data_IF_925574596511
#
_entry.id   IF_925574596511
#
_cell.length_a   1.000
_cell.length_b   1.000
_cell.length_c   1.000
_cell.angle_alpha   90.00
_cell.angle_beta   90.00
_cell.angle_gamma   90.00
#
_symmetry.space_group_name_H-M   'P 1'
#
loop_
_entity.id
_entity.type
_entity.pdbx_description
1 polymer ?
#
# COMPACT_ATOMS: atom_id res chain seq x y z
N UNK A 1 -33.77 -7.91 -30.24
CA UNK A 1 -33.01 -7.35 -28.88
C UNK A 1 -31.98 -8.61 -28.73
N UNK A 2 -30.35 -8.60 -29.00
CA UNK A 2 -29.41 -9.37 -28.40
C UNK A 2 -29.03 -9.04 -27.39
N UNK A 3 -28.90 -10.58 -26.35
CA UNK A 3 -28.84 -10.36 -25.62
C UNK A 3 -27.79 -9.36 -25.30
N UNK A 4 -27.59 -8.34 -24.25
CA UNK A 4 -26.08 -8.14 -23.85
C UNK A 4 -25.49 -9.19 -23.26
N UNK A 5 -24.40 -9.65 -23.50
CA UNK A 5 -23.36 -10.55 -22.70
C UNK A 5 -22.82 -9.39 -21.64
N UNK A 6 -23.15 -9.23 -20.40
CA UNK A 6 -22.02 -8.89 -19.28
C UNK A 6 -21.13 -9.74 -19.00
N UNK A 7 -19.84 -9.16 -18.51
CA UNK A 7 -18.81 -10.12 -18.16
C UNK A 7 -19.21 -10.64 -17.08
N UNK A 8 -18.84 -11.68 -17.26
CA UNK A 8 -18.55 -13.03 -15.99
C UNK A 8 -17.09 -13.34 -15.71
N UNK A 9 -16.61 -12.92 -16.68
CA UNK A 9 -14.96 -13.16 -16.29
C UNK A 9 -14.07 -11.96 -15.22
N UNK A 10 -13.73 -13.11 -14.29
CA UNK A 10 -12.71 -11.89 -13.02
C UNK A 10 -11.57 -10.76 -14.14
N UNK A 11 -12.16 -9.81 -14.23
CA UNK A 11 -10.81 -8.87 -14.59
C UNK A 11 -9.21 -9.34 -14.30
N UNK A 12 -8.70 -9.09 -15.08
CA UNK A 12 -6.75 -9.20 -15.16
C UNK A 12 -6.29 -7.62 -14.64
N UNK A 13 -5.50 -7.98 -13.48
CA UNK A 13 -4.68 -6.73 -12.85
C UNK A 13 -3.49 -7.20 -13.12
N UNK A 14 -2.82 -5.90 -13.62
CA UNK A 14 -1.15 -5.68 -13.35
C UNK A 14 -0.65 -4.86 -12.71
N UNK A 15 0.03 -5.12 -11.15
CA UNK A 15 0.12 -4.45 -10.16
C UNK A 15 1.99 -3.91 -10.61
N UNK A 16 1.88 -2.65 -10.62
CA UNK A 16 3.13 -1.81 -10.44
C UNK A 16 3.58 -1.00 -9.51
N UNK A 17 4.54 -1.39 -9.02
CA UNK A 17 5.57 -0.54 -7.93
C UNK A 17 5.04 -1.80 -6.70
N UNK A 18 4.58 -3.08 -6.85
CA UNK A 18 4.07 -3.57 -6.05
C UNK A 18 4.22 -4.17 -4.84
N UNK A 19 5.41 -3.99 -4.24
CA UNK A 19 6.06 -3.99 -2.83
C UNK A 19 6.04 -5.59 -3.01
N UNK A 20 5.37 -5.73 -1.47
CA UNK A 20 5.23 -7.22 -1.18
C UNK A 20 3.70 -8.04 -1.51
N UNK A 21 2.90 -6.59 -2.34
CA UNK A 21 1.49 -7.20 -2.91
C UNK A 21 0.79 -7.13 -1.98
N UNK A 22 0.36 -5.93 -1.34
CA UNK A 22 -0.69 -6.16 -0.23
C UNK A 22 -2.11 -5.15 -0.74
N UNK A 23 -2.07 -4.34 -2.30
CA UNK A 23 -2.80 -3.38 -2.59
C UNK A 23 -3.43 -4.85 -3.55
N UNK A 24 -2.59 -5.96 -4.17
CA UNK A 24 -2.76 -7.15 -4.98
C UNK A 24 -3.35 -8.03 -4.32
N UNK A 25 -2.75 -8.48 -3.31
CA UNK A 25 -3.84 -9.60 -1.95
C UNK A 25 -5.38 -8.61 -1.67
N UNK A 26 -5.30 -7.50 -1.97
CA UNK A 26 -6.69 -6.96 -1.52
C UNK A 26 -7.98 -6.99 -3.07
N UNK A 27 -7.01 -6.91 -3.84
CA UNK A 27 -7.95 -6.65 -5.11
C UNK A 27 -8.16 -8.27 -5.33
N UNK A 28 -7.57 -9.00 -5.17
CA UNK A 28 -7.64 -10.52 -5.28
C UNK A 28 -9.06 -10.94 -4.28
N UNK A 29 -8.74 -10.57 -3.04
CA UNK A 29 -9.90 -10.94 -2.30
C UNK A 29 -11.53 -10.53 -2.74
N UNK A 30 -11.52 -9.16 -3.66
CA UNK A 30 -12.20 -8.41 -4.29
C UNK A 30 -12.85 -9.25 -5.24
N UNK A 31 -12.32 -10.15 -5.79
CA UNK A 31 -12.40 -11.20 -7.04
C UNK A 31 -11.65 -10.27 -8.53
N UNK A 32 -11.17 -9.74 -8.27
CA UNK A 32 -9.56 -9.48 -9.35
C UNK A 32 -8.68 -10.37 -9.46
N UNK A 33 -8.29 -10.64 -10.70
CA UNK A 33 -6.97 -11.77 -11.18
C UNK A 33 -5.96 -10.78 -11.26
N UNK A 34 -4.80 -11.44 -10.46
CA UNK A 34 -3.58 -10.51 -10.50
C UNK A 34 -3.07 -11.35 -11.77
N UNK A 35 -2.26 -10.65 -12.43
CA UNK A 35 -1.67 -11.58 -13.81
C UNK A 35 -0.09 -11.05 -13.13
N UNK A 36 0.46 -10.68 -12.23
CA UNK A 36 1.82 -10.41 -11.67
C UNK A 36 2.18 -9.14 -11.14
N UNK A 37 3.02 -8.96 -11.01
CA UNK A 37 3.89 -7.63 -10.06
C UNK A 37 5.43 -7.27 -10.18
N UNK A 38 5.52 -5.84 -10.21
CA UNK A 38 6.65 -5.94 -10.92
C UNK A 38 7.52 -4.90 -9.55
N UNK A 39 8.46 -4.51 -8.72
CA UNK A 39 8.77 -3.76 -8.29
C UNK A 39 10.62 -4.05 -8.69
N UNK A 40 11.15 -2.96 -8.67
CA UNK A 40 12.68 -2.59 -8.43
C UNK A 40 13.52 -3.58 -6.96
N UNK A 41 12.94 -3.62 -6.21
CA UNK A 41 12.90 -4.45 -4.78
C UNK A 41 13.04 -5.69 -4.89
N UNK A 42 14.23 -6.86 -4.90
CA UNK A 42 13.83 -8.12 -5.01
C UNK A 42 13.81 -8.74 -3.65
N UNK A 43 14.13 -8.44 -2.54
CA UNK A 43 13.04 -8.95 -1.14
C UNK A 43 11.75 -8.80 -1.45
N UNK A 44 11.10 -7.67 -1.63
CA UNK A 44 9.75 -7.10 -1.78
C UNK A 44 9.55 -8.33 -2.61
N UNK A 45 9.83 -8.81 -4.01
CA UNK A 45 8.96 -9.40 -4.75
C UNK A 45 9.36 -10.94 -4.34
N UNK A 46 9.99 -11.38 -3.87
CA UNK A 46 10.25 -12.59 -3.43
C UNK A 46 9.42 -13.02 -1.99
N UNK A 47 8.81 -12.09 -1.22
CA UNK A 47 8.00 -11.87 -0.37
C UNK A 47 6.23 -12.05 -1.31
N UNK A 48 6.50 -11.37 -2.13
CA UNK A 48 4.87 -11.14 -3.07
C UNK A 48 4.80 -12.48 -3.70
N UNK A 49 6.11 -12.98 -4.41
CA UNK A 49 5.75 -14.59 -4.76
C UNK A 49 5.88 -15.53 -3.94
N UNK A 50 6.50 -15.76 -2.65
CA UNK A 50 6.28 -16.38 -1.63
C UNK A 50 4.30 -16.38 -1.21
N UNK A 51 3.89 -15.52 -1.19
CA UNK A 51 2.65 -15.20 -0.54
C UNK A 51 1.56 -15.23 -1.23
N UNK A 52 1.52 -15.03 -2.44
CA UNK A 52 0.72 -14.37 -3.78
C UNK A 52 0.93 -15.59 -4.76
N UNK A 53 1.50 -16.63 -5.30
CA UNK A 53 2.05 -17.57 -6.10
C UNK A 53 1.94 -17.17 -7.41
N UNK A 54 2.51 -15.94 -7.05
CA UNK A 54 2.03 -15.20 -9.01
C UNK A 54 3.42 -15.08 -8.93
N UNK A 55 3.57 -14.53 -10.54
CA UNK A 55 4.82 -13.79 -11.52
C UNK A 55 5.22 -12.44 -10.86
N UNK A 56 6.24 -12.52 -10.67
CA UNK A 56 6.95 -10.88 -10.30
C UNK A 56 8.14 -10.76 -11.49
N UNK A 57 8.53 -10.06 -11.71
CA UNK A 57 9.57 -8.92 -12.62
C UNK A 57 10.53 -8.05 -11.90
N UNK A 58 11.43 -8.32 -11.27
CA UNK A 58 12.72 -7.05 -10.91
C UNK A 58 13.11 -6.25 -11.87
N UNK A 59 12.57 -4.91 -11.67
CA UNK A 59 12.76 -4.47 -13.13
C UNK A 59 12.56 -2.52 -12.96
N UNK A 60 14.10 -1.86 -13.29
CA UNK A 60 13.34 -0.49 -13.20
C UNK A 60 12.35 -0.19 -13.84
N UNK A 61 10.85 0.48 -13.25
CA UNK A 61 9.51 1.09 -14.30
C UNK A 61 10.54 2.25 -14.86
N UNK A 62 11.62 3.16 -14.43
CA UNK A 62 11.51 4.16 -15.48
C UNK A 62 12.31 3.67 -16.63
N UNK A 63 12.46 2.60 -16.73
CA UNK A 63 13.40 1.76 -18.27
C UNK A 63 12.88 0.61 -18.70
N UNK A 64 12.22 -0.14 -17.57
CA UNK A 64 11.47 -1.26 -18.72
C UNK A 64 10.77 -0.72 -19.91
N UNK A 65 10.53 -1.37 -20.94
CA UNK A 65 9.57 -0.97 -21.79
C UNK A 65 9.21 -2.39 -21.52
N UNK A 66 7.21 -1.57 -22.41
CA UNK A 66 6.25 -3.02 -22.05
C UNK A 66 6.34 -4.50 -22.43
N UNK A 67 7.23 -4.40 -23.22
CA UNK A 67 7.65 -5.81 -24.02
C UNK A 67 8.56 -6.68 -23.30
N UNK A 68 9.43 -5.78 -22.32
CA UNK A 68 10.10 -6.43 -21.05
C UNK A 68 9.29 -6.95 -20.29
N UNK A 69 8.57 -6.02 -19.94
CA UNK A 69 7.38 -6.41 -18.83
C UNK A 69 6.63 -7.46 -19.22
N UNK A 70 6.56 -7.61 -20.82
CA UNK A 70 4.70 -8.73 -20.75
C UNK A 70 5.34 -9.93 -21.20
N UNK A 71 6.81 -10.22 -21.25
CA UNK A 71 7.65 -11.30 -21.65
C UNK A 71 8.14 -12.00 -20.27
N UNK A 72 8.87 -10.52 -19.19
CA UNK A 72 8.82 -11.61 -18.12
C UNK A 72 8.00 -12.02 -17.34
N UNK A 73 6.78 -11.68 -17.51
CA UNK A 73 5.37 -12.00 -16.46
C UNK A 73 4.81 -13.20 -17.12
N UNK A 74 5.01 -13.15 -18.61
CA UNK A 74 4.67 -14.13 -19.22
C UNK A 74 2.85 -13.74 -19.44
N UNK A 75 2.49 -12.62 -20.12
CA UNK A 75 1.03 -12.45 -19.86
C UNK A 75 0.83 -10.91 -21.47
N UNK A 76 -0.37 -11.45 -22.42
CA UNK A 76 -0.59 -10.43 -23.28
C UNK A 76 -1.42 -9.06 -22.89
N UNK A 77 -0.02 -8.06 -22.94
CA UNK A 77 -0.99 -6.89 -22.61
C UNK A 77 -2.43 -6.49 -22.81
N UNK A 78 -2.94 -6.96 -23.95
CA UNK A 78 -4.06 -6.81 -24.66
C UNK A 78 -4.97 -7.51 -23.34
N UNK A 79 -5.11 -8.35 -22.62
CA UNK A 79 -5.44 -9.29 -21.74
C UNK A 79 -5.42 -8.37 -20.21
N UNK A 80 -5.14 -7.24 -20.13
CA UNK A 80 -4.79 -6.85 -18.92
C UNK A 80 -6.50 -5.62 -18.78
N UNK A 81 -7.00 -5.84 -17.84
CA UNK A 81 -8.27 -5.13 -17.62
C UNK A 81 -7.94 -3.83 -16.82
N UNK A 82 -7.28 -4.05 -15.85
CA UNK A 82 -6.92 -2.79 -14.89
C UNK A 82 -5.20 -2.89 -14.53
N UNK A 83 -4.73 -1.51 -14.61
CA UNK A 83 -3.69 -1.29 -14.11
C UNK A 83 -3.70 -0.32 -12.49
N UNK A 84 -2.58 -0.99 -11.74
CA UNK A 84 -2.71 -0.51 -10.23
C UNK A 84 -1.20 -0.07 -10.09
N UNK A 85 -1.15 0.44 -9.02
CA UNK A 85 0.29 0.86 -8.59
C UNK A 85 0.44 2.16 -6.99
N UNK A 86 1.29 2.01 -6.79
CA UNK A 86 2.07 3.09 -5.42
C UNK A 86 2.90 3.55 -6.31
N UNK A 87 3.51 4.25 -7.33
CA UNK A 87 4.26 5.56 -7.62
C UNK A 87 5.22 6.17 -6.93
N UNK A 88 6.41 5.84 -6.28
CA UNK A 88 6.53 6.93 -5.27
C UNK A 88 6.82 8.21 -5.35
N UNK A 89 6.73 9.10 -4.86
CA UNK A 89 6.37 10.05 -4.64
C UNK A 89 6.88 10.57 -3.38
N UNK A 90 8.31 10.59 -3.16
CA UNK A 90 9.10 10.95 -1.68
C UNK A 90 9.22 12.55 -1.78
N UNK A 91 9.48 13.11 -2.62
CA UNK A 91 9.79 14.54 -2.51
C UNK A 91 8.45 15.41 -1.69
N UNK A 92 6.94 14.52 -1.89
CA UNK A 92 6.06 15.09 -1.29
C UNK A 92 5.36 14.19 -0.13
N UNK A 93 6.47 13.49 0.47
CA UNK A 93 6.16 12.72 1.53
C UNK A 93 6.20 13.81 3.10
N UNK A 94 5.36 13.88 3.57
CA UNK A 94 5.45 14.88 5.15
C UNK A 94 6.13 14.33 5.83
N UNK A 95 6.53 13.28 5.76
CA UNK A 95 7.98 12.62 6.94
C UNK A 95 9.12 12.54 5.76
N UNK A 96 9.98 13.44 5.90
CA UNK A 96 11.31 13.37 5.03
C UNK A 96 12.08 14.67 4.83
N UNK A 97 12.91 14.79 3.99
CA UNK A 97 13.41 15.96 3.35
C UNK A 97 12.63 16.26 1.80
N UNK A 98 11.57 17.29 2.00
CA UNK A 98 10.66 17.80 0.46
C UNK A 98 11.85 17.90 -0.54
N UNK A 99 12.17 17.35 -1.71
CA UNK A 99 13.11 17.03 -2.57
C UNK A 99 12.47 17.44 -3.64
N UNK A 100 11.97 18.42 -4.20
CA UNK A 100 11.09 19.11 -5.62
C UNK A 100 11.99 17.82 -6.72
N UNK A 101 13.32 18.25 -6.38
CA UNK A 101 14.22 17.50 -8.16
C UNK A 101 14.47 16.18 -7.82
N UNK A 102 14.07 15.17 -6.97
CA UNK A 102 14.09 14.32 -6.52
C UNK A 102 13.77 13.43 -7.96
N UNK A 103 14.39 12.70 -8.80
CA UNK A 103 13.77 12.11 -10.02
C UNK A 103 13.27 10.64 -9.99
N UNK A 104 12.68 10.09 -8.67
CA UNK A 104 11.44 9.76 -8.02
C UNK A 104 10.35 10.13 -8.32
N UNK A 105 10.22 11.43 -8.57
CA UNK A 105 8.89 12.46 -8.47
C UNK A 105 8.34 12.67 -9.82
N UNK A 106 8.81 11.81 -11.05
CA UNK A 106 8.79 11.54 -12.39
C UNK A 106 8.17 9.86 -12.39
N UNK A 107 8.67 9.11 -11.23
CA UNK A 107 8.22 7.55 -11.90
C UNK A 107 6.52 7.29 -11.85
N UNK A 108 5.79 8.08 -11.46
CA UNK A 108 4.36 8.75 -11.99
C UNK A 108 3.89 8.50 -13.50
N UNK A 109 5.08 9.26 -14.00
CA UNK A 109 4.93 9.29 -15.40
C UNK A 109 5.43 8.24 -16.51
N UNK A 110 6.39 7.65 -15.71
CA UNK A 110 6.78 6.14 -16.50
C UNK A 110 5.35 5.12 -16.41
N UNK A 111 4.33 5.08 -15.00
CA UNK A 111 3.30 4.67 -15.03
C UNK A 111 2.54 5.12 -16.07
N UNK A 112 2.11 6.29 -16.50
CA UNK A 112 1.45 7.19 -17.03
C UNK A 112 1.35 6.43 -18.45
N UNK A 113 2.70 6.14 -18.81
CA UNK A 113 3.77 5.57 -20.51
C UNK A 113 2.69 4.42 -20.02
N UNK A 114 3.40 3.79 -19.26
CA UNK A 114 2.66 2.03 -19.55
C UNK A 114 1.45 1.91 -19.35
N UNK A 115 0.77 2.88 -18.92
CA UNK A 115 -0.74 2.87 -18.69
C UNK A 115 -1.60 3.14 -20.55
N UNK A 116 -0.74 4.42 -21.04
CA UNK A 116 -0.69 4.49 -22.52
C UNK A 116 -1.00 3.61 -23.34
N UNK A 117 0.31 2.79 -22.72
CA UNK A 117 1.12 1.47 -23.79
C UNK A 117 -0.48 0.15 -23.53
N UNK A 118 -0.57 0.16 -22.55
CA UNK A 118 -1.26 -1.34 -22.38
C UNK A 118 -3.18 -1.18 -22.34
N UNK A 119 -3.79 0.10 -22.49
CA UNK A 119 -4.53 1.02 -22.23
C UNK A 119 -5.48 -0.10 -21.72
N UNK A 120 -5.54 -0.06 -20.45
CA UNK A 120 -6.58 -0.66 -19.85
C UNK A 120 -7.99 -0.08 -19.45
N UNK A 121 -8.99 -0.94 -18.88
CA UNK A 121 -10.14 -0.21 -19.04
C UNK A 121 -10.40 0.33 -17.92
N UNK A 122 -10.02 0.18 -16.53
CA UNK A 122 -9.51 0.85 -15.10
C UNK A 122 -8.27 1.09 -14.85
N UNK A 123 -7.95 2.19 -14.30
CA UNK A 123 -6.66 2.44 -13.69
C UNK A 123 -6.61 2.73 -11.85
N UNK A 124 -5.83 2.28 -11.40
CA UNK A 124 -5.90 2.99 -9.86
C UNK A 124 -4.53 3.14 -9.37
N UNK A 125 -4.67 4.32 -8.56
CA UNK A 125 -3.38 4.59 -8.69
C UNK A 125 -3.04 5.33 -6.62
N UNK A 126 -2.82 4.47 -5.82
CA UNK A 126 -2.52 4.62 -4.33
C UNK A 126 -0.99 5.50 -4.31
N UNK A 127 -0.88 6.98 -3.20
CA UNK A 127 -0.27 7.22 -3.04
C UNK A 127 -0.49 7.83 -1.36
N UNK A 128 0.77 8.81 -0.74
CA UNK A 128 0.74 9.71 0.18
C UNK A 128 -0.17 11.20 0.09
N UNK A 129 -0.53 11.15 1.43
CA UNK A 129 -1.44 12.27 1.48
C UNK A 129 -1.18 13.34 1.32
N UNK A 130 0.32 13.42 1.42
CA UNK A 130 1.52 14.68 1.11
C UNK A 130 0.93 14.78 -0.64
N UNK A 131 0.86 14.38 -1.48
CA UNK A 131 1.05 14.04 -3.03
C UNK A 131 -0.54 15.36 -3.17
N UNK A 132 -1.62 15.48 -2.71
CA UNK A 132 -3.17 16.14 -2.90
C UNK A 132 -2.26 18.04 -2.50
N UNK A 133 -1.45 17.74 -1.41
CA UNK A 133 -1.32 19.80 -1.19
C UNK A 133 -0.02 19.70 -1.97
N UNK A 134 1.04 18.46 -2.71
CA UNK A 134 2.13 18.98 -3.26
C UNK A 134 2.11 19.76 -4.60
N UNK A 135 3.09 21.57 -4.24
CA UNK A 135 3.06 22.04 -4.98
C UNK A 135 1.21 22.76 -5.41
N UNK A 136 1.16 23.35 -4.09
CA UNK A 136 0.10 23.43 -4.21
C UNK A 136 -1.72 23.14 -4.57
N UNK A 137 -0.96 21.55 -4.29
CA UNK A 137 -2.23 20.91 -5.92
C UNK A 137 -2.04 20.77 -6.98
N UNK A 138 -0.87 21.25 -7.86
CA UNK A 138 -0.64 21.17 -9.19
C UNK A 138 -0.25 19.62 -9.13
N UNK A 139 0.58 18.64 -8.74
CA UNK A 139 0.69 17.66 -9.08
C UNK A 139 -0.49 16.63 -9.42
N UNK A 140 -1.54 17.15 -8.47
CA UNK A 140 -2.70 16.29 -8.60
C UNK A 140 -3.51 16.70 -9.70
N UNK A 141 -3.77 18.02 -10.12
CA UNK A 141 -4.02 18.38 -11.39
C UNK A 141 -3.40 17.69 -12.51
N UNK A 142 -1.74 17.92 -12.50
CA UNK A 142 -0.95 17.46 -13.50
C UNK A 142 -1.55 15.79 -13.74
N UNK A 143 -1.64 14.83 -12.99
CA UNK A 143 -2.00 14.15 -12.92
C UNK A 143 -3.07 14.08 -13.68
N UNK A 144 -4.81 14.43 -12.82
CA UNK A 144 -5.89 14.04 -14.29
C UNK A 144 -5.76 14.72 -15.34
N UNK A 145 -5.33 15.65 -15.53
CA UNK A 145 -4.98 16.46 -17.10
C UNK A 145 -4.44 15.26 -17.81
N UNK A 146 -3.38 14.58 -17.43
CA UNK A 146 -2.66 13.58 -17.96
C UNK A 146 -3.58 12.60 -18.83
N UNK A 147 -4.24 11.99 -17.64
CA UNK A 147 -5.00 10.84 -17.67
C UNK A 147 -6.07 11.65 -18.89
N UNK A 148 -6.34 12.18 -18.51
CA UNK A 148 -7.55 13.08 -19.34
C UNK A 148 -7.39 13.10 -20.91
N UNK A 149 -6.29 13.66 -20.73
CA UNK A 149 -5.15 13.92 -22.80
C UNK A 149 -5.60 12.71 -23.13
N UNK A 150 -5.61 11.63 -22.72
CA UNK A 150 -5.50 10.04 -23.33
C UNK A 150 -6.88 9.49 -23.16
N UNK A 151 -8.10 9.91 -22.72
CA UNK A 151 -9.28 9.63 -22.76
C UNK A 151 -9.53 8.52 -21.37
N UNK A 152 -8.94 8.99 -20.58
CA UNK A 152 -9.53 8.75 -19.14
C UNK A 152 -10.30 9.79 -18.50
N UNK A 153 -11.38 9.70 -17.80
CA UNK A 153 -11.85 10.34 -16.73
C UNK A 153 -11.18 9.65 -15.60
N UNK A 154 -10.73 10.80 -14.81
CA UNK A 154 -9.82 9.96 -13.76
C UNK A 154 -10.49 11.76 -11.95
N UNK A 155 -10.69 10.41 -11.58
CA UNK A 155 -11.17 10.80 -9.98
C UNK A 155 -10.09 10.32 -8.79
N UNK A 156 -10.27 11.97 -7.07
CA UNK A 156 -9.23 11.18 -6.72
C UNK A 156 -9.80 11.60 -5.41
N UNK A 157 -9.43 11.08 -4.35
CA UNK A 157 -9.81 11.12 -2.51
C UNK A 157 -9.10 10.64 -1.71
N UNK A 158 -9.20 11.02 -0.63
CA UNK A 158 -8.36 10.80 0.44
C UNK A 158 -9.03 9.53 1.57
N UNK A 159 -8.30 8.31 1.79
CA UNK A 159 -8.55 7.28 2.50
C UNK A 159 -8.52 7.28 3.48
N UNK A 160 -8.84 7.03 4.93
CA UNK A 160 -8.69 6.15 5.96
C UNK A 160 -8.36 4.81 5.92
N UNK A 161 -6.94 4.76 6.40
CA UNK A 161 -7.55 3.01 6.28
C UNK A 161 -8.24 2.19 7.65
N UNK A 162 -8.09 2.73 8.46
CA UNK A 162 -9.77 2.65 9.64
C UNK A 162 -10.76 2.80 9.69
N UNK A 163 -11.39 3.48 8.19
CA UNK A 163 -12.57 3.05 7.84
C UNK A 163 -13.34 1.72 7.29
N UNK A 164 -12.06 1.12 6.95
CA UNK A 164 -12.23 -0.29 5.78
C UNK A 164 -11.66 -1.11 6.89
N UNK A 165 -11.81 -1.45 8.35
CA UNK A 165 -11.16 -2.11 9.64
C UNK A 165 -9.97 -2.26 9.62
N UNK A 166 -9.16 -1.42 8.70
CA UNK A 166 -7.15 -1.40 9.47
C UNK A 166 -7.22 -0.74 10.41
N UNK A 167 -6.13 -1.63 11.58
CA UNK A 167 -6.63 -1.12 12.96
C UNK A 167 -5.09 0.07 12.91
N UNK A 168 -5.21 1.16 11.90
CA UNK A 168 -4.29 2.04 11.86
C UNK A 168 -5.05 3.04 11.24
N UNK A 169 -4.56 4.62 11.52
CA UNK A 169 -4.72 6.21 11.53
C UNK A 169 -4.33 6.53 9.77
N UNK A 170 -3.84 5.20 8.83
CA UNK A 170 -3.46 5.57 7.52
C UNK A 170 -3.88 6.51 7.01
N UNK A 171 -3.50 7.39 6.38
CA UNK A 171 -4.22 8.16 5.07
C UNK A 171 -3.73 7.91 3.90
N UNK A 172 -4.62 7.64 2.88
CA UNK A 172 -4.13 7.71 1.32
C UNK A 172 -4.73 8.26 0.18
N UNK A 173 -4.16 8.88 -0.71
CA UNK A 173 -4.77 9.43 -1.50
C UNK A 173 -5.37 8.05 -2.69
N UNK A 174 -6.30 8.00 -2.86
CA UNK A 174 -6.56 6.94 -4.02
C UNK A 174 -7.03 7.90 -5.29
N UNK A 175 -6.37 7.83 -6.92
CA UNK A 175 -6.92 7.95 -8.16
C UNK A 175 -7.49 7.16 -8.54
N UNK A 176 -8.03 6.96 -9.22
CA UNK A 176 -9.81 6.17 -10.03
C UNK A 176 -9.68 6.53 -11.47
N UNK A 177 -9.41 6.20 -11.96
CA UNK A 177 -9.20 6.48 -13.54
C UNK A 177 -10.03 4.76 -14.37
N UNK A 178 -11.05 5.53 -15.79
CA UNK A 178 -11.77 4.60 -16.36
C UNK A 178 -11.74 5.51 -17.58
N UNK A 179 -11.62 4.72 -18.76
CA UNK A 179 -11.81 4.97 -20.08
C UNK A 179 -13.40 5.53 -20.39
N UNK A 180 -13.40 6.68 -21.04
CA UNK A 180 -14.13 7.50 -21.14
C UNK A 180 -15.33 6.81 -22.35
N UNK A 181 -16.78 6.82 -21.81
CA UNK A 181 -17.80 5.43 -22.10
C UNK A 181 -17.93 4.48 -21.20
N UNK A 182 -16.72 4.37 -19.91
CA UNK A 182 -17.11 3.16 -19.32
C UNK A 182 -18.06 3.81 -18.03
N UNK A 183 -18.51 2.73 -17.38
CA UNK A 183 -18.73 2.79 -16.20
C UNK A 183 -18.40 3.53 -14.33
N UNK A 184 -18.19 4.36 -14.41
CA UNK A 184 -18.09 5.20 -13.37
C UNK A 184 -17.08 4.27 -11.97
N UNK A 185 -16.79 3.94 -11.45
CA UNK A 185 -15.77 3.30 -10.19
C UNK A 185 -16.37 4.31 -8.75
N UNK A 186 -17.35 3.82 -8.21
CA UNK A 186 -17.16 4.66 -6.99
C UNK A 186 -16.04 4.54 -6.42
N UNK A 187 -16.13 5.59 -5.49
CA UNK A 187 -15.07 5.79 -4.05
C UNK A 187 -15.60 4.84 -2.78
N UNK A 188 -14.47 4.26 -2.12
CA UNK A 188 -15.45 3.23 -1.46
C UNK A 188 -15.68 3.74 -0.12
N UNK A 189 -16.96 3.14 0.15
CA UNK A 189 -17.31 4.01 1.32
C UNK A 189 -16.74 3.10 3.02
N UNK A 190 -17.19 3.39 3.76
CA UNK A 190 -16.43 2.73 5.44
C UNK A 190 -17.25 1.20 5.25
N UNK A 191 -16.31 0.62 5.97
CA UNK A 191 -17.15 -0.79 5.79
C UNK A 191 -17.23 -1.35 7.37
N UNK A 192 -16.48 -0.69 7.87
CA UNK A 192 -16.88 -0.64 9.72
C UNK A 192 -17.42 0.61 10.20
N UNK A 193 -18.44 0.57 11.55
CA UNK A 193 -19.09 1.98 12.34
C UNK A 193 -18.03 1.72 13.51
N UNK A 194 -17.11 1.23 13.74
CA UNK A 194 -16.03 1.19 14.98
C UNK A 194 -15.10 1.00 14.27
N UNK A 195 -13.63 1.89 14.65
CA UNK A 195 -12.38 1.27 14.15
C UNK A 195 -11.88 0.00 15.23
N UNK A 196 -10.88 -0.94 14.67
CA UNK A 196 -10.17 -1.75 15.04
C UNK A 196 -9.30 -1.29 16.00
N UNK A 197 -8.85 -1.16 17.31
CA UNK A 197 -8.05 -0.65 18.49
C UNK A 197 -6.47 -1.58 18.11
N UNK A 198 -5.44 -1.45 18.62
CA UNK A 198 -4.42 -2.03 18.86
C UNK A 198 -5.08 -2.87 19.77
N UNK A 199 -5.00 -3.11 20.76
CA UNK A 199 -5.36 -4.45 21.63
C UNK A 199 -6.06 -5.47 20.76
N UNK A 200 -7.26 -5.36 19.88
CA UNK A 200 -7.93 -5.88 19.41
C UNK A 200 -7.25 -6.69 18.32
N UNK A 201 -6.25 -5.39 17.97
CA UNK A 201 -5.85 -6.51 16.73
C UNK A 201 -4.36 -7.37 17.08
N UNK A 202 -3.53 -6.75 18.29
CA UNK A 202 -2.30 -7.30 18.63
C UNK A 202 -2.34 -8.34 19.72
N UNK A 203 -3.08 -8.25 20.86
CA UNK A 203 -2.96 -8.36 22.05
C UNK A 203 -2.78 -10.40 22.27
N UNK A 204 -3.34 -11.21 21.18
CA UNK A 204 -3.07 -12.59 21.35
C UNK A 204 -1.76 -12.87 20.69
N UNK A 205 -0.76 -12.28 20.36
CA UNK A 205 -0.03 -12.11 19.40
C UNK A 205 1.10 -12.57 20.99
N UNK A 206 2.20 -13.64 20.76
CA UNK A 206 2.78 -14.20 22.67
C UNK A 206 3.71 -13.07 22.72
N UNK A 207 3.72 -12.52 24.23
CA UNK A 207 4.52 -11.42 24.92
C UNK A 207 6.36 -11.67 24.74
N UNK A 208 6.85 -10.89 23.88
CA UNK A 208 8.23 -10.89 24.16
C UNK A 208 8.91 -9.99 24.93
N UNK A 209 10.61 -10.25 25.32
CA UNK A 209 11.32 -9.59 25.86
C UNK A 209 12.41 -8.77 24.53
N UNK A 210 13.11 -7.65 24.70
CA UNK A 210 14.00 -7.78 23.66
C UNK A 210 14.83 -8.66 23.56
N UNK A 211 14.82 -9.12 22.00
CA UNK A 211 15.70 -9.42 21.58
C UNK A 211 15.13 -11.33 21.13
N UNK A 212 13.65 -11.55 21.68
CA UNK A 212 12.85 -12.89 21.76
C UNK A 212 12.57 -13.16 20.51
N UNK A 213 12.39 -14.04 20.33
CA UNK A 213 11.72 -15.00 19.40
C UNK A 213 10.59 -15.99 19.72
N UNK A 214 9.07 -15.61 19.27
CA UNK A 214 8.28 -16.96 19.49
C UNK A 214 7.39 -17.30 18.35
N UNK A 215 7.29 -18.54 18.35
CA UNK A 215 6.57 -19.35 17.25
C UNK A 215 5.52 -19.40 17.40
N UNK A 216 4.79 -19.67 18.40
CA UNK A 216 3.63 -20.75 18.83
C UNK A 216 2.89 -19.28 19.55
N UNK A 217 1.71 -19.78 18.97
CA UNK A 217 0.61 -18.66 19.94
C UNK A 217 0.33 -19.16 21.36
N UNK A 218 0.76 -17.90 22.48
CA UNK A 218 0.13 -18.31 24.24
C UNK A 218 -1.38 -18.04 24.05
N UNK A 219 -2.13 -17.79 23.38
CA UNK A 219 -3.57 -18.17 23.37
C UNK A 219 -4.35 -17.67 22.39
N UNK A 220 -5.68 -18.29 22.71
CA UNK A 220 -6.37 -18.57 21.33
C UNK A 220 -6.77 -16.77 21.03
N UNK A 221 -6.97 -16.88 19.94
CA UNK A 221 -7.68 -15.13 19.28
C UNK A 221 -9.45 -14.68 19.97
N UNK A 222 -9.78 -13.87 20.48
CA UNK A 222 -10.48 -13.17 21.13
C UNK A 222 -11.37 -12.12 20.59
N UNK A 223 -10.91 -11.78 19.85
CA UNK A 223 -11.61 -10.74 19.24
C UNK A 223 -11.87 -11.30 17.65
N UNK A 224 -12.89 -10.50 16.62
CA UNK A 224 -12.97 -10.72 15.75
C UNK A 224 -11.79 -10.86 14.12
N UNK A 225 -11.33 -9.76 15.23
CA UNK A 225 -10.19 -9.17 13.82
C UNK A 225 -8.77 -10.24 13.99
N UNK A 226 -8.77 -10.63 15.57
CA UNK A 226 -7.92 -12.12 15.32
C UNK A 226 -7.71 -12.75 15.05
N UNK A 227 -9.53 -13.44 15.28
CA UNK A 227 -9.98 -14.50 14.74
C UNK A 227 -9.68 -14.72 12.81
N UNK A 228 -10.26 -13.85 12.29
CA UNK A 228 -10.21 -13.21 10.99
C UNK A 228 -8.81 -13.72 10.76
N UNK A 229 -7.83 -12.36 11.20
CA UNK A 229 -6.21 -12.06 10.90
C UNK A 229 -5.59 -13.75 11.10
N UNK A 230 -5.73 -14.36 12.00
CA UNK A 230 -5.23 -15.89 12.01
C UNK A 230 -5.44 -16.60 11.44
N UNK A 231 -6.90 -17.22 10.99
CA UNK A 231 -7.60 -17.59 9.94
C UNK A 231 -7.21 -18.65 11.02
N UNK A 232 -6.13 -19.55 10.01
CA UNK A 232 -5.92 -21.64 10.25
C UNK A 232 -4.17 -21.78 10.90
N UNK A 233 -3.91 -20.57 10.88
CA UNK A 233 -2.07 -20.55 11.08
C UNK A 233 -1.94 -20.79 12.65
N UNK A 234 -1.02 -21.97 12.60
CA UNK A 234 -1.16 -22.27 13.88
C UNK A 234 0.28 -21.77 14.25
N UNK A 235 1.04 -21.39 13.48
CA UNK A 235 2.37 -20.79 13.67
C UNK A 235 2.71 -19.22 13.68
N UNK A 236 3.28 -18.24 14.50
CA UNK A 236 3.87 -17.00 14.42
C UNK A 236 4.93 -16.74 13.36
N UNK A 237 4.84 -16.30 12.46
CA UNK A 237 5.32 -16.00 11.47
C UNK A 237 6.50 -14.57 11.59
N UNK A 238 7.78 -13.64 11.49
CA UNK A 238 8.06 -12.86 11.98
C UNK A 238 7.98 -12.49 13.10
N UNK A 239 7.53 -12.79 14.03
CA UNK A 239 7.52 -12.38 15.35
C UNK A 239 9.13 -12.71 16.37
N UNK A 240 10.06 -11.61 15.78
CA UNK A 240 10.97 -11.81 16.68
C UNK A 240 11.31 -9.76 17.18
N UNK A 241 11.45 -9.67 18.62
CA UNK A 241 11.59 -8.24 19.18
C UNK A 241 13.36 -7.63 18.85
N UNK A 242 13.06 -6.55 18.39
CA UNK A 242 14.17 -5.93 18.57
C UNK A 242 15.41 -6.38 19.66
N UNK A 243 16.51 -6.34 19.48
CA UNK A 243 17.29 -6.12 20.49
C UNK A 243 17.37 -4.95 21.29
N UNK A 244 16.77 -4.12 22.32
CA UNK A 244 17.30 -2.73 22.82
C UNK A 244 18.48 -3.06 23.89
N UNK A 245 19.14 -1.49 23.79
CA UNK A 245 20.02 -1.81 25.13
C UNK A 245 19.28 -1.41 26.85
N UNK A 246 19.50 -1.91 27.55
CA UNK A 246 18.95 -1.71 29.29
C UNK A 246 18.54 -0.14 29.48
N UNK A 247 19.54 0.79 29.49
CA UNK A 247 19.11 1.93 29.06
C UNK A 247 17.98 2.34 28.71
N UNK A 248 17.65 2.15 27.18
CA UNK A 248 16.35 2.12 26.11
C UNK A 248 14.66 1.66 27.19
N UNK A 249 15.14 0.33 27.53
CA UNK A 249 14.34 -0.35 28.30
C UNK A 249 14.13 -0.04 29.71
N UNK A 250 14.70 0.72 30.39
CA UNK A 250 14.71 1.67 31.60
C UNK A 250 13.88 2.62 31.32
N UNK A 251 13.98 3.35 30.51
CA UNK A 251 13.26 4.69 29.81
C UNK A 251 11.92 4.25 29.39
N UNK A 252 11.60 3.33 28.86
CA UNK A 252 10.05 2.74 28.16
C UNK A 252 9.68 2.36 29.19
N UNK A 253 10.03 1.45 30.51
CA UNK A 253 9.06 1.52 32.04
C UNK A 253 8.42 2.94 32.24
N UNK A 254 8.55 3.71 32.20
CA UNK A 254 8.47 5.04 32.59
C UNK A 254 7.15 5.56 31.64
N UNK A 255 7.23 4.84 30.65
CA UNK A 255 6.02 5.38 29.66
C UNK A 255 4.76 4.78 29.74
N UNK A 256 3.53 5.07 29.98
CA UNK A 256 2.12 4.22 30.17
C UNK A 256 1.68 3.89 28.70
N UNK A 257 0.48 3.15 28.93
CA UNK A 257 -0.03 2.40 27.72
C UNK A 257 -0.66 3.94 26.89
N UNK A 258 -0.38 4.27 25.71
CA UNK A 258 -0.32 5.56 24.90
C UNK A 258 0.21 6.81 25.52
N UNK A 259 1.15 6.90 26.25
CA UNK A 259 1.89 7.79 26.78
C UNK A 259 3.10 8.48 25.98
N UNK A 260 4.05 9.23 26.06
CA UNK A 260 4.86 9.69 25.60
C UNK A 260 5.97 10.42 25.63
N UNK A 261 6.82 10.56 25.55
CA UNK A 261 7.88 11.47 25.89
C UNK A 261 8.16 12.40 27.57
N UNK A 262 6.78 12.74 27.24
CA UNK A 262 6.97 13.33 28.80
C UNK A 262 6.44 13.04 30.00
N UNK A 263 6.41 11.49 30.07
CA UNK A 263 6.62 10.80 30.91
C UNK A 263 7.75 10.04 31.90
N UNK A 264 8.62 10.63 31.05
CA UNK A 264 9.84 10.02 31.35
C UNK A 264 10.98 11.44 32.24
N UNK A 265 11.34 10.38 33.13
CA UNK A 265 11.54 11.23 34.39
C UNK A 265 12.89 11.91 34.05
N UNK A 266 13.18 13.73 34.16
CA UNK A 266 14.46 14.18 33.95
C UNK A 266 15.56 13.90 33.66
N UNK A 267 16.52 13.18 34.92
CA UNK A 267 17.10 12.41 34.78
C UNK A 267 17.47 11.33 33.66
N UNK A 268 16.33 10.67 33.26
CA UNK A 268 16.09 10.00 31.60
C UNK A 268 15.89 10.57 30.93
N UNK A 269 15.57 11.66 30.84
CA UNK A 269 15.09 12.21 29.48
C UNK A 269 16.31 12.51 28.51
N UNK A 270 16.28 11.97 27.23
CA UNK A 270 16.84 11.53 26.16
C UNK A 270 17.44 12.96 25.68
N UNK A 271 18.96 13.45 25.39
CA UNK A 271 19.01 15.20 25.24
C UNK A 271 18.74 14.93 24.09
N UNK A 272 17.89 14.36 22.90
CA UNK A 272 17.93 14.44 21.31
C UNK A 272 16.16 14.14 21.26
N UNK A 273 15.66 14.50 20.53
CA UNK A 273 14.29 13.83 19.93
C UNK A 273 13.16 14.54 19.40
N UNK A 274 12.42 14.02 18.05
CA UNK A 274 11.08 15.00 18.63
C UNK A 274 9.87 14.56 19.81
N UNK A 275 9.33 15.73 19.70
CA UNK A 275 8.49 15.65 20.86
C UNK A 275 7.24 14.42 21.26
N UNK A 276 7.69 13.84 19.66
CA UNK A 276 6.58 12.61 19.88
C UNK A 276 7.47 10.99 19.79
N UNK A 277 9.09 11.34 20.02
CA UNK A 277 9.90 10.27 20.10
C UNK A 277 9.42 9.54 21.52
N UNK A 278 9.33 8.12 21.18
CA UNK A 278 9.41 7.25 22.58
C UNK A 278 7.93 6.92 22.85
N UNK A 279 7.03 7.52 22.25
CA UNK A 279 5.71 7.31 22.16
C UNK A 279 4.98 5.74 22.02
N UNK A 280 4.36 5.13 23.15
CA UNK A 280 3.48 3.91 22.97
C UNK A 280 2.50 4.02 22.32
N UNK A 281 1.57 3.39 21.64
CA UNK A 281 0.45 2.94 20.77
C UNK A 281 -0.39 3.12 22.12
N UNK A 282 -1.57 3.59 21.77
CA UNK A 282 -2.54 3.84 22.80
C UNK A 282 -3.46 2.45 22.23
N UNK A 283 -3.48 1.47 23.69
CA UNK A 283 -3.78 0.15 23.62
C UNK A 283 -5.61 0.29 22.99
N UNK A 284 -6.02 1.44 23.43
CA UNK A 284 -8.03 1.59 23.23
C UNK A 284 -8.10 2.28 21.65
N UNK A 285 -6.76 2.60 21.29
CA UNK A 285 -7.12 3.26 19.59
C UNK A 285 -6.81 2.42 18.35
N UNK A 286 -6.92 3.21 17.52
CA UNK A 286 -6.29 2.86 16.06
C UNK A 286 -4.75 3.29 16.61
N UNK A 287 -3.97 2.29 15.78
CA UNK A 287 -2.54 2.52 15.66
C UNK A 287 -2.60 4.14 14.45
N UNK A 288 -1.37 4.32 15.30
CA UNK A 288 -1.08 5.45 13.94
C UNK A 288 -0.49 5.10 12.66
N UNK A 289 -0.49 5.49 11.47
CA UNK A 289 0.25 5.18 10.38
C UNK A 289 1.71 4.05 10.78
N UNK A 290 1.73 3.41 10.16
CA UNK A 290 2.71 2.21 10.79
C UNK A 290 3.86 2.52 9.49
N UNK A 291 5.08 2.85 9.87
CA UNK A 291 6.54 3.19 9.08
C UNK A 291 7.44 2.10 9.16
N UNK A 292 8.08 2.09 8.33
CA UNK A 292 9.81 1.58 8.67
C UNK A 292 10.29 1.67 9.67
N UNK A 293 10.47 2.32 10.47
CA UNK A 293 10.96 2.84 11.93
C UNK A 293 10.38 2.22 13.02
N UNK A 294 9.03 1.56 12.96
CA UNK A 294 8.15 0.96 14.01
C UNK A 294 8.84 -0.38 15.11
N UNK A 295 10.20 -0.27 14.62
CA UNK A 295 11.03 -1.39 15.07
C UNK A 295 11.75 -0.55 16.62
N UNK A 296 11.77 0.84 16.47
CA UNK A 296 13.23 1.67 17.05
C UNK A 296 12.08 3.12 17.31
N UNK A 297 11.69 2.76 19.16
CA UNK A 297 11.03 3.39 20.15
C UNK A 297 11.55 5.03 19.70
N UNK A 298 12.84 5.56 19.87
CA UNK A 298 13.35 6.37 19.77
C UNK A 298 12.97 7.50 18.47
N UNK A 299 12.64 7.11 17.52
CA UNK A 299 12.39 7.99 16.25
C UNK A 299 11.11 7.27 15.15
N UNK A 300 10.16 6.62 16.10
CA UNK A 300 9.04 6.32 15.72
C UNK A 300 7.87 6.53 16.92
N UNK A 301 6.21 6.87 16.99
CA UNK A 301 6.04 6.64 17.66
C UNK A 301 4.92 5.12 17.45
N UNK A 302 5.83 4.23 17.67
CA UNK A 302 5.15 3.01 17.27
C UNK A 302 6.00 1.85 18.49
N UNK A 303 6.15 2.20 19.64
CA UNK A 303 6.28 1.52 21.13
C UNK A 303 4.81 0.64 21.17
N UNK A 304 5.24 -0.59 21.67
CA UNK A 304 4.49 -1.57 22.05
C UNK A 304 3.54 -1.31 23.55
N UNK A 305 2.24 -1.22 23.52
CA UNK A 305 1.67 -0.43 24.43
C UNK A 305 2.37 -1.14 25.54
N UNK A 306 2.28 -2.03 25.84
CA UNK A 306 2.18 -2.86 27.03
C UNK A 306 4.01 -3.21 27.66
N UNK A 307 4.47 -3.63 26.30
CA UNK A 307 5.60 -4.30 26.69
C UNK A 307 7.09 -2.96 25.91
N UNK A 308 8.32 -3.14 26.46
CA UNK A 308 9.39 -1.90 26.73
C UNK A 308 10.17 -2.44 25.39
N UNK A 309 9.72 -2.47 24.12
CA UNK A 309 9.89 -2.93 22.85
C UNK A 309 9.56 -1.75 21.92
N UNK A 310 10.40 -1.53 20.97
CA UNK A 310 9.45 -1.69 19.39
C UNK A 310 8.72 -2.60 19.17
N UNK A 311 7.89 -2.49 18.03
CA UNK A 311 6.79 -3.27 17.64
C UNK A 311 7.61 -4.51 16.58
N UNK A 312 7.41 -6.01 16.34
CA UNK A 312 7.79 -7.21 15.73
C UNK A 312 7.26 -6.31 14.33
N UNK A 313 7.96 -7.42 12.91
CA UNK A 313 7.53 -7.56 11.67
C UNK A 313 5.37 -7.49 11.85
N UNK A 314 5.37 -8.85 12.59
CA UNK A 314 4.24 -9.57 12.82
C UNK A 314 3.25 -8.47 13.45
N UNK A 315 3.38 -7.66 14.19
CA UNK A 315 2.86 -7.07 15.13
C UNK A 315 2.47 -6.03 13.81
N UNK A 316 3.22 -5.33 13.19
CA UNK A 316 3.23 -4.41 11.76
C UNK A 316 2.17 -5.03 10.88
N UNK A 317 2.02 -6.34 10.48
CA UNK A 317 1.47 -6.93 9.75
C UNK A 317 0.24 -6.79 9.64
N UNK A 318 -0.24 -7.02 11.38
CA UNK A 318 -1.60 -7.07 11.71
C UNK A 318 -2.09 -5.75 11.76
N UNK A 319 -1.19 -4.67 12.08
CA UNK A 319 -1.92 -3.61 12.21
C UNK A 319 -1.65 -3.01 10.64
N UNK A 320 -1.33 -3.64 9.56
CA UNK A 320 -1.71 -3.42 8.55
C UNK A 320 -2.85 -4.33 7.64
N UNK A 321 -3.82 -5.53 8.38
CA UNK A 321 -4.42 -5.83 8.04
C UNK A 321 -3.83 -7.32 6.79
N UNK A 322 -3.06 -7.57 7.46
CA UNK A 322 -2.60 -9.11 6.76
C UNK A 322 -2.31 -10.23 7.59
N UNK A 323 -2.98 -10.96 7.14
CA UNK A 323 -2.76 -12.52 8.04
C UNK A 323 -1.62 -12.89 8.49
N UNK A 324 -1.93 -13.99 9.38
CA UNK A 324 -0.65 -14.42 9.70
C UNK A 324 0.03 -15.28 9.37
N UNK A 325 -0.59 -16.30 8.40
CA UNK A 325 0.23 -16.82 6.99
C UNK A 325 0.82 -16.20 6.18
N UNK A 326 0.65 -14.60 6.06
CA UNK A 326 1.65 -13.67 5.35
C UNK A 326 3.13 -13.81 5.66
N UNK A 327 4.19 -14.39 5.40
CA UNK A 327 5.37 -14.32 5.63
C UNK A 327 6.12 -13.46 4.81
N UNK A 328 6.78 -12.20 5.11
CA UNK A 328 7.74 -11.49 4.90
C UNK A 328 9.22 -11.97 5.12
N UNK A 329 9.93 -12.07 3.92
CA UNK A 329 10.98 -12.43 2.96
C UNK A 329 12.34 -11.72 3.81
N UNK A 330 13.39 -11.71 3.64
CA UNK A 330 14.76 -11.26 3.64
C UNK A 330 15.61 -10.42 4.72
N UNK A 331 15.97 -9.71 4.81
CA UNK A 331 17.02 -9.22 5.90
C UNK A 331 16.01 -8.99 6.56
N UNK A 332 16.36 -8.71 8.20
CA UNK A 332 15.22 -7.78 9.38
C UNK A 332 15.05 -6.53 8.91
N UNK A 333 15.89 -5.60 8.03
CA UNK A 333 16.00 -4.47 8.16
C UNK A 333 14.64 -3.99 6.87
N UNK A 334 15.37 -4.76 5.83
CA UNK A 334 14.73 -5.36 4.38
C UNK A 334 13.02 -5.31 5.07
N UNK A 335 12.50 -6.47 6.06
CA UNK A 335 11.11 -6.92 6.76
C UNK A 335 10.74 -5.93 6.41
N UNK A 336 11.11 -4.66 8.06
CA UNK A 336 10.33 -3.70 8.78
C UNK A 336 9.85 -2.04 7.70
N UNK A 337 11.16 -2.28 6.09
CA UNK A 337 11.15 -1.71 5.12
C UNK A 337 9.27 -2.26 4.39
N UNK A 338 9.61 -3.12 4.11
CA UNK A 338 8.64 -4.08 3.31
C UNK A 338 7.08 -3.66 4.09
N UNK A 339 7.26 -3.90 5.47
CA UNK A 339 5.52 -3.62 6.13
C UNK A 339 5.23 -2.02 5.99
N UNK A 340 6.20 -1.39 6.52
CA UNK A 340 6.39 0.04 6.48
C UNK A 340 5.77 0.52 4.87
N UNK A 341 5.63 0.35 3.76
CA UNK A 341 5.82 0.51 2.59
C UNK A 341 4.30 0.27 2.09
N UNK A 342 4.27 -1.14 2.67
CA UNK A 342 2.83 -1.62 1.90
C UNK A 342 1.58 -1.24 2.22
N UNK A 343 0.88 -1.27 1.25
CA UNK A 343 -0.82 -0.83 1.06
C UNK A 343 -2.15 -1.98 1.63
N UNK A 344 -2.57 -1.36 2.56
CA UNK A 344 -3.21 -2.75 3.37
C UNK A 344 -3.92 -3.68 3.11
N UNK A 345 -4.08 -4.94 2.92
CA UNK A 345 -5.09 -5.75 2.11
C UNK A 345 -6.50 -5.30 2.21
N UNK A 346 -7.18 -5.38 3.70
CA UNK A 346 -8.75 -4.66 3.76
C UNK A 346 -8.65 -3.26 2.96
N UNK A 347 -8.39 -2.38 2.77
CA UNK A 347 -8.26 -0.81 1.87
C UNK A 347 -8.43 -1.69 0.49
N UNK A 348 -7.49 -2.31 0.18
CA UNK A 348 -6.72 -2.82 -1.32
C UNK A 348 -8.51 -3.52 -1.76
N UNK A 349 -8.76 -4.16 -0.45
CA UNK A 349 -10.35 -5.03 -1.00
C UNK A 349 -11.55 -4.13 -1.09
N UNK A 350 -11.32 -2.91 -0.82
CA UNK A 350 -12.65 -1.95 -0.58
C UNK A 350 -12.07 -1.53 -2.11
N UNK A 351 -11.11 -0.75 -2.26
CA UNK A 351 -11.02 -0.36 -3.98
C UNK A 351 -11.97 -1.33 -4.63
N UNK A 352 -10.70 -2.43 -4.59
CA UNK A 352 -10.94 -3.32 -5.92
C UNK A 352 -13.03 -4.19 -5.99
N UNK A 353 -13.68 -3.79 -5.03
CA UNK A 353 -14.97 -3.92 -4.70
C UNK A 353 -15.59 -3.13 -5.38
N UNK A 354 -15.12 -1.83 -5.73
CA UNK A 354 -15.67 -0.41 -6.36
C UNK A 354 -15.68 -0.62 -7.91
N UNK A 355 -14.31 -0.98 -8.53
CA UNK A 355 -13.34 -1.31 -9.51
C UNK A 355 -13.99 -2.38 -10.14
N UNK A 356 -14.49 -3.81 -9.12
CA UNK A 356 -14.77 -4.85 -10.32
C UNK A 356 -16.55 -4.59 -10.54
N UNK A 357 -17.36 -3.48 -9.63
CA UNK A 357 -18.71 -3.56 -9.45
C UNK A 357 -18.67 -2.66 -10.69
N UNK A 358 -17.79 -1.37 -10.83
CA UNK A 358 -17.91 -0.67 -11.98
C UNK A 358 -17.65 -1.25 -13.67
N UNK A 359 -16.58 -2.12 -13.25
CA UNK A 359 -16.29 -3.48 -14.97
C UNK A 359 -17.38 -3.94 -14.62
N UNK A 360 -18.10 -4.75 -14.27
CA UNK A 360 -19.04 -6.08 -14.62
C UNK A 360 -20.47 -4.76 -14.87
N UNK A 361 -20.51 -3.73 -14.47
CA UNK A 361 -21.47 -2.92 -14.91
C UNK A 361 -21.41 -2.56 -16.91
N UNK A 362 -20.33 -2.73 -17.47
CA UNK A 362 -20.00 -2.37 -18.57
C UNK A 362 -20.35 -3.95 -19.45
N UNK A 363 -21.00 -3.82 -20.75
CA UNK A 363 -21.01 -5.08 -21.59
C UNK A 363 -19.24 -5.46 -22.39
N UNK A 364 -18.98 -6.64 -22.42
CA UNK A 364 -17.97 -6.71 -23.24
C UNK A 364 -17.46 -5.52 -24.41
N UNK A 365 -18.55 -5.73 -25.47
CA UNK A 365 -18.57 -4.74 -26.90
C UNK A 365 -17.67 -3.45 -25.74
N UNK A 366 -18.44 -2.64 -25.02
CA UNK A 366 -18.66 -1.26 -24.66
C UNK A 366 -16.81 -1.43 -24.32
N UNK A 367 -16.18 -2.21 -23.60
CA UNK A 367 -14.91 -2.09 -22.94
C UNK A 367 -14.13 -2.40 -24.11
N UNK A 368 -14.11 -3.59 -25.25
CA UNK A 368 -13.14 -2.80 -26.43
C UNK A 368 -13.59 -2.24 -27.40
N UNK A 369 -14.43 -1.48 -27.41
CA UNK A 369 -14.84 -0.07 -28.29
C UNK A 369 -14.22 1.04 -27.71
N UNK A 370 -14.55 0.76 -26.16
CA UNK A 370 -13.29 1.88 -25.52
C UNK A 370 -11.96 2.24 -25.47
N UNK A 371 -11.34 0.89 -25.77
CA UNK A 371 -9.88 0.55 -26.27
C UNK A 371 -9.60 0.88 -27.29
N UNK A 372 -10.16 0.49 -28.21
CA UNK A 372 -10.44 0.82 -29.66
C UNK A 372 -10.50 1.73 -29.92
N UNK A 373 -11.03 2.89 -29.74
CA UNK A 373 -11.66 4.06 -29.76
C UNK A 373 -10.48 5.00 -30.56
N UNK A 374 -8.96 5.06 -30.10
CA UNK A 374 -7.92 5.63 -29.85
C UNK A 374 -7.15 5.51 -30.79
N UNK A 375 -6.97 4.27 -31.49
CA UNK A 375 -6.32 4.03 -32.66
C UNK A 375 -6.39 4.86 -33.86
N UNK A 376 -7.70 5.79 -33.96
CA UNK A 376 -7.91 6.04 -35.09
C UNK A 376 -7.52 7.55 -34.78
N UNK A 377 -7.16 8.19 -33.34
CA UNK A 377 -6.93 9.50 -33.19
C UNK A 377 -5.45 9.77 -32.90
N UNK A 378 -4.75 9.25 -32.90
CA UNK A 378 -3.17 9.02 -32.95
C UNK A 378 -2.37 9.31 -34.41
N UNK A 379 -2.78 9.26 -35.52
CA UNK A 379 -2.48 9.81 -36.58
C UNK A 379 -2.33 11.63 -37.14
N UNK A 380 -2.81 12.17 -35.97
CA UNK A 380 -2.82 13.71 -35.73
C UNK A 380 -2.32 14.41 -34.81
N UNK A 381 -2.00 13.98 -33.46
CA UNK A 381 -0.84 14.73 -32.99
C UNK A 381 -0.30 13.90 -31.78
N UNK A 382 0.99 14.19 -31.61
CA UNK A 382 1.48 13.84 -30.80
C UNK A 382 1.87 14.98 -30.14
N UNK A 383 1.64 15.12 -28.63
CA UNK A 383 1.88 16.38 -27.99
C UNK A 383 3.22 15.69 -27.37
N UNK A 384 4.25 16.43 -27.94
CA UNK A 384 5.64 16.58 -27.30
C UNK A 384 5.78 17.23 -26.11
N UNK A 385 5.69 16.67 -24.92
CA UNK A 385 6.01 16.98 -23.89
C UNK A 385 6.82 17.57 -23.83
N UNK A 386 7.24 19.32 -23.66
CA UNK A 386 8.89 19.41 -23.52
C UNK A 386 9.67 19.27 -22.77
N UNK A 387 10.86 18.44 -23.08
CA UNK A 387 12.12 18.33 -22.41
C UNK A 387 12.29 19.42 -22.23
N UNK A 388 12.21 20.08 -20.61
CA UNK A 388 12.76 21.02 -20.53
C UNK A 388 14.09 20.52 -19.84
N UNK A 389 15.34 21.13 -20.76
CA UNK A 389 16.36 20.33 -20.62
C UNK A 389 16.59 21.20 -18.96
N UNK A 390 17.32 20.74 -17.81
CA UNK A 390 17.92 21.18 -16.21
C UNK A 390 18.96 21.79 -16.78
N UNK A 391 19.50 22.92 -16.82
CA UNK A 391 20.62 23.82 -17.18
C UNK A 391 21.97 23.25 -15.71
N UNK A 392 23.03 22.72 -16.50
CA UNK A 392 24.15 22.42 -15.78
C UNK A 392 24.70 23.06 -14.46
#
# INVERSE_FOLDING_TARGET
LAGRQRHRRSPACLDLFCGIGGLSLGLHRAGLRSVGGIDHWSDALATFHHNLGLPTLEADLARASLGEISDGLGFDPAGVDVVVGGPPCQGFSTVGKRDHTDPRNLLWQHFFELVQEIRPAYVVIENVEGLLVADRGRIRANIEDAFRSVGYAMKSTLLRAADFGVPQLRKRVLFLGWLDGLAEPAFPEPTVSKHVTVAEAIFDLPALRPGETKTNYGHPPVTAYQIDRRGRSDVVHNHTAANHPDSLVEILKHIPDGGNRLSIPDHLQPKSGFHNSYARLDSQKPAIAVTSNMRKPSSARATHPLQHRGLTVREGLRLQSFDDDFVVLGSRTSQYLQVGNAVPPLLGAAIGREVLRAYRSNDVADIQDARSQRLLTRSNRSPRIARRAVPA
#
